data_IF_525380281154
#
_entry.id   IF_525380281154
#
_cell.length_a   1.000
_cell.length_b   1.000
_cell.length_c   1.000
_cell.angle_alpha   90.00
_cell.angle_beta   90.00
_cell.angle_gamma   90.00
#
_symmetry.space_group_name_H-M   'P 1'
#
loop_
_entity.id
_entity.type
_entity.pdbx_description
1 polymer ?
#
# COMPACT_ATOMS: atom_id res chain seq x y z
N UNK A 1 -16.32 2.29 22.99
CA UNK A 1 -17.21 1.18 21.24
C UNK A 1 -16.06 2.11 20.20
N UNK A 2 -15.52 1.18 19.62
CA UNK A 2 -15.15 0.69 17.74
C UNK A 2 -16.04 0.40 16.79
N UNK A 3 -16.58 0.95 16.34
CA UNK A 3 -17.60 0.47 14.90
C UNK A 3 -16.76 0.62 14.04
N UNK A 4 -16.71 -0.76 13.45
CA UNK A 4 -16.23 -1.79 12.11
C UNK A 4 -17.28 -1.33 11.23
N UNK A 5 -17.15 -0.62 9.82
CA UNK A 5 -18.11 -0.83 8.49
C UNK A 5 -17.29 -2.09 8.01
N UNK A 6 -17.67 -2.87 7.27
CA UNK A 6 -17.14 -4.56 7.01
C UNK A 6 -17.99 -4.60 5.54
N UNK A 7 -17.80 -4.90 4.40
CA UNK A 7 -18.33 -5.34 3.13
C UNK A 7 -18.83 -6.53 3.57
N UNK A 8 -20.04 -7.06 3.46
CA UNK A 8 -20.41 -8.23 3.52
C UNK A 8 -20.57 -9.21 2.08
N UNK A 9 -21.04 -7.84 0.97
CA UNK A 9 -21.00 -8.23 -0.52
C UNK A 9 -20.85 -6.89 -1.46
N UNK A 10 -20.73 -6.98 -2.06
CA UNK A 10 -20.77 -5.88 -3.55
C UNK A 10 -21.65 -4.40 -2.85
N UNK A 11 -22.35 -4.89 -2.29
CA UNK A 11 -24.12 -3.94 -2.41
C UNK A 11 -24.33 -3.61 -0.91
N UNK A 12 -23.66 -4.80 0.15
CA UNK A 12 -23.64 -4.58 1.42
C UNK A 12 -22.76 -3.91 2.47
N UNK A 13 -23.16 -3.16 3.18
CA UNK A 13 -21.67 -3.21 4.31
C UNK A 13 -22.70 -3.40 5.96
N UNK A 14 -21.63 -4.13 6.37
CA UNK A 14 -22.36 -4.49 7.96
C UNK A 14 -21.08 -3.73 8.88
N UNK A 15 -22.21 -3.21 10.02
CA UNK A 15 -21.40 -2.52 11.01
C UNK A 15 -21.02 -3.33 12.18
N UNK A 16 -19.82 -3.71 12.55
CA UNK A 16 -19.49 -4.41 13.54
C UNK A 16 -18.79 -3.39 15.01
N UNK A 17 -19.87 -4.00 15.83
CA UNK A 17 -19.71 -3.23 17.15
C UNK A 17 -18.02 -4.20 17.48
N UNK A 18 -17.28 -3.60 17.71
CA UNK A 18 -15.71 -4.54 18.68
C UNK A 18 -15.84 -3.51 20.39
N UNK A 19 -16.19 -3.75 21.02
CA UNK A 19 -16.13 -3.60 22.10
C UNK A 19 -14.69 -3.31 22.37
N UNK A 20 -14.20 -4.19 22.91
CA UNK A 20 -12.62 -4.58 23.19
C UNK A 20 -11.95 -5.12 22.08
N UNK A 21 -11.15 -4.75 21.55
CA UNK A 21 -9.56 -5.21 20.80
C UNK A 21 -8.00 -4.98 21.38
N UNK A 22 -7.30 -6.08 20.98
CA UNK A 22 -5.77 -6.32 21.76
C UNK A 22 -5.21 -6.39 20.62
N UNK A 23 -4.57 -5.34 20.45
CA UNK A 23 -3.28 -4.86 19.46
C UNK A 23 -2.04 -4.86 19.84
N UNK A 24 -0.97 -5.57 19.52
CA UNK A 24 0.26 -5.84 19.62
C UNK A 24 1.13 -5.50 18.35
N UNK A 25 2.07 -4.84 17.96
CA UNK A 25 3.20 -5.10 16.60
C UNK A 25 4.35 -4.39 16.91
N UNK A 26 5.16 -4.40 15.71
CA UNK A 26 6.66 -3.43 15.80
C UNK A 26 6.70 -2.86 14.59
N UNK A 27 7.12 -1.99 14.01
CA UNK A 27 7.17 -0.77 13.33
C UNK A 27 8.95 -1.22 13.46
N UNK A 28 9.27 -0.90 11.64
CA UNK A 28 10.60 -0.66 11.80
C UNK A 28 10.18 0.21 10.04
N UNK A 29 11.13 1.01 9.74
CA UNK A 29 11.56 2.40 9.29
C UNK A 29 13.08 2.30 8.99
N UNK A 30 13.62 2.13 7.00
CA UNK A 30 14.81 2.60 6.97
C UNK A 30 15.12 3.72 5.73
N UNK A 31 16.00 4.77 6.21
CA UNK A 31 16.15 5.55 4.68
C UNK A 31 17.22 5.86 4.33
N UNK A 32 17.88 5.65 3.26
CA UNK A 32 19.66 6.08 2.80
C UNK A 32 19.26 6.93 1.95
N UNK A 33 20.06 7.78 2.01
CA UNK A 33 20.67 9.07 1.09
C UNK A 33 22.05 8.95 0.37
N UNK A 34 22.30 9.04 -0.20
CA UNK A 34 23.88 9.03 -1.10
C UNK A 34 23.92 9.41 -2.38
N UNK A 35 24.98 9.99 -2.22
CA UNK A 35 25.39 10.92 -3.77
C UNK A 35 26.85 10.23 -4.09
N UNK A 36 26.64 9.66 -5.00
CA UNK A 36 27.96 9.01 -5.39
C UNK A 36 28.69 10.33 -6.51
N UNK A 37 27.84 10.88 -6.91
CA UNK A 37 28.76 12.26 -7.45
C UNK A 37 28.07 12.94 -7.67
N UNK A 38 28.46 14.33 -7.99
CA UNK A 38 27.94 15.96 -8.57
C UNK A 38 26.72 15.06 -9.41
N UNK A 39 25.32 15.65 -9.21
CA UNK A 39 24.55 15.56 -10.23
C UNK A 39 24.08 14.13 -9.78
N UNK A 40 24.10 13.15 -9.48
CA UNK A 40 23.59 11.71 -9.19
C UNK A 40 23.22 11.94 -7.02
N UNK A 41 22.13 11.63 -7.17
CA UNK A 41 21.36 10.96 -5.89
C UNK A 41 20.70 10.31 -5.89
N UNK A 42 20.69 9.09 -4.65
CA UNK A 42 20.05 7.79 -4.70
C UNK A 42 19.61 7.37 -3.19
N UNK A 43 18.15 7.77 -3.25
CA UNK A 43 17.15 7.85 -2.24
C UNK A 43 16.55 6.18 -2.53
N UNK A 44 17.05 5.50 -1.15
CA UNK A 44 16.38 4.11 -0.89
C UNK A 44 15.39 4.31 0.48
N UNK A 45 14.39 3.81 0.70
CA UNK A 45 13.38 3.89 1.45
C UNK A 45 12.77 2.26 1.44
N UNK A 46 12.72 1.97 3.11
CA UNK A 46 12.13 0.39 3.46
C UNK A 46 11.41 0.61 4.60
N UNK A 47 10.19 0.67 4.84
CA UNK A 47 9.14 0.10 5.67
C UNK A 47 8.76 -1.21 5.96
N UNK A 48 8.46 -1.69 6.84
CA UNK A 48 8.03 -2.90 7.69
C UNK A 48 7.27 -2.71 9.07
N UNK A 49 5.66 -3.60 8.59
CA UNK A 49 4.90 -3.57 10.04
C UNK A 49 4.69 -4.64 9.81
N UNK A 50 4.88 -5.18 11.42
CA UNK A 50 4.16 -6.37 12.13
C UNK A 50 2.93 -6.11 12.33
N UNK A 51 1.79 -6.38 12.90
CA UNK A 51 1.00 -5.93 13.49
C UNK A 51 -0.36 -7.42 13.81
N UNK A 52 -0.57 -7.37 14.87
CA UNK A 52 -2.00 -8.36 15.36
C UNK A 52 -2.78 -8.06 15.89
N UNK A 53 -4.00 -7.63 15.60
CA UNK A 53 -5.15 -6.86 16.35
C UNK A 53 -6.38 -7.57 16.54
N UNK A 54 -6.76 -8.39 17.28
CA UNK A 54 -7.18 -9.79 17.94
C UNK A 54 -8.16 -9.18 18.69
N UNK A 55 -9.79 -9.56 18.15
CA UNK A 55 -10.95 -9.54 18.90
C UNK A 55 -11.13 -10.22 20.75
N UNK A 56 -11.04 -8.97 21.39
CA UNK A 56 -11.35 -9.13 22.61
C UNK A 56 -12.70 -9.21 23.35
N UNK A 57 -13.62 -9.04 22.42
CA UNK A 57 -14.81 -8.34 23.09
C UNK A 57 -15.93 -9.10 23.75
N UNK A 58 -15.91 -10.65 23.78
CA UNK A 58 -16.67 -11.86 24.27
C UNK A 58 -15.65 -13.23 24.34
N UNK A 59 -14.93 -13.41 25.28
CA UNK A 59 -14.63 -14.43 25.57
C UNK A 59 -15.40 -16.08 25.29
N UNK A 60 -16.61 -15.99 25.22
CA UNK A 60 -17.58 -17.12 24.77
C UNK A 60 -17.87 -17.13 23.13
N UNK A 61 -17.81 -16.06 22.54
CA UNK A 61 -17.76 -15.76 21.26
C UNK A 61 -16.72 -16.99 20.26
N UNK A 62 -17.80 -17.23 19.41
CA UNK A 62 -16.09 -18.29 18.22
C UNK A 62 -15.59 -17.04 17.24
N UNK A 63 -15.63 -15.65 17.41
CA UNK A 63 -14.38 -14.65 16.67
C UNK A 63 -13.65 -14.10 18.05
N UNK A 64 -13.54 -14.78 19.48
CA UNK A 64 -12.63 -14.70 20.62
C UNK A 64 -10.96 -14.26 19.86
N UNK A 65 -10.54 -13.95 20.14
CA UNK A 65 -9.05 -14.08 19.62
C UNK A 65 -8.17 -14.21 18.28
N UNK A 66 -9.46 -14.02 16.80
CA UNK A 66 -9.40 -14.03 15.78
C UNK A 66 -8.87 -12.40 15.51
N UNK A 67 -7.94 -12.25 14.47
CA UNK A 67 -7.97 -11.06 13.96
C UNK A 67 -8.61 -10.19 13.35
N UNK A 68 -8.70 -9.00 13.71
CA UNK A 68 -9.68 -8.09 12.50
C UNK A 68 -9.91 -8.31 11.76
N UNK A 69 -11.03 -7.92 11.29
CA UNK A 69 -11.16 -7.72 9.90
C UNK A 69 -10.52 -6.62 8.74
N UNK A 70 -9.89 -7.02 7.65
CA UNK A 70 -9.10 -6.32 6.96
C UNK A 70 -7.81 -5.82 7.54
N UNK A 71 -7.41 -6.64 8.56
CA UNK A 71 -6.10 -5.99 9.03
C UNK A 71 -5.08 -7.16 8.67
N UNK A 72 -3.74 -6.95 7.61
CA UNK A 72 -2.93 -7.83 7.35
C UNK A 72 -1.90 -7.65 8.32
N UNK A 73 -1.38 -9.09 8.79
CA UNK A 73 -0.47 -9.64 9.54
C UNK A 73 0.71 -8.63 9.53
N UNK A 74 1.35 -8.56 8.09
CA UNK A 74 2.22 -8.34 7.61
C UNK A 74 2.15 -7.10 6.63
N UNK A 75 3.00 -6.04 6.50
CA UNK A 75 2.49 -4.92 5.08
C UNK A 75 4.38 -4.59 4.91
N UNK A 76 4.72 -3.77 4.01
CA UNK A 76 5.72 -3.36 4.25
C UNK A 76 6.04 -2.66 2.86
N UNK A 77 6.85 -1.48 2.90
CA UNK A 77 6.74 -0.83 1.30
C UNK A 77 8.42 -0.03 1.12
N UNK A 78 9.12 -0.24 0.04
CA UNK A 78 9.93 0.16 -0.44
C UNK A 78 10.30 0.65 -1.58
N UNK A 79 11.29 1.69 -1.73
CA UNK A 79 11.49 2.25 -2.74
C UNK A 79 12.73 2.69 -3.16
N UNK A 80 13.11 3.11 -4.14
CA UNK A 80 14.73 3.37 -4.55
C UNK A 80 14.69 4.23 -5.48
N UNK A 81 15.31 5.95 -5.55
CA UNK A 81 14.52 7.24 -6.71
C UNK A 81 16.21 7.20 -6.66
N UNK A 82 16.85 7.22 -7.83
CA UNK A 82 17.14 7.76 -8.42
C UNK A 82 17.21 8.97 -9.56
N UNK A 83 17.84 10.13 -8.87
CA UNK A 83 17.94 11.20 -9.41
C UNK A 83 19.35 11.92 -10.21
N UNK A 84 19.11 12.38 -11.44
CA UNK A 84 20.26 12.20 -12.33
C UNK A 84 20.08 13.34 -13.24
N UNK A 85 21.13 14.38 -14.06
CA UNK A 85 21.05 15.81 -14.71
C UNK A 85 19.86 15.03 -16.40
N UNK A 86 19.84 13.95 -16.42
CA UNK A 86 18.85 13.71 -17.52
C UNK A 86 17.38 13.06 -16.93
N UNK A 87 16.95 12.08 -16.14
CA UNK A 87 15.68 11.34 -16.22
C UNK A 87 15.94 11.28 -14.65
N UNK A 88 14.71 11.78 -13.36
CA UNK A 88 14.75 10.83 -12.02
C UNK A 88 14.11 9.48 -12.40
N UNK A 89 14.61 8.53 -11.76
CA UNK A 89 13.84 7.39 -11.85
C UNK A 89 13.26 7.02 -10.04
N UNK A 90 12.41 6.07 -10.40
CA UNK A 90 12.08 5.95 -9.00
C UNK A 90 11.15 5.14 -9.09
N UNK A 91 11.53 3.54 -8.66
CA UNK A 91 10.69 2.35 -8.40
C UNK A 91 10.30 2.16 -6.94
N UNK A 92 9.50 1.71 -7.03
CA UNK A 92 8.53 1.64 -5.82
C UNK A 92 7.50 0.61 -5.47
N UNK A 93 7.64 -0.17 -4.31
CA UNK A 93 6.27 -1.22 -4.17
C UNK A 93 6.08 -1.33 -2.77
N UNK A 94 5.03 -2.07 -2.87
CA UNK A 94 4.27 -2.07 -1.52
C UNK A 94 3.91 -4.26 -1.44
N UNK A 95 3.61 -4.45 -0.08
CA UNK A 95 3.05 -6.00 -0.31
C UNK A 95 2.17 -6.01 1.24
N UNK A 96 1.47 -6.90 1.11
CA UNK A 96 0.64 -6.41 2.15
C UNK A 96 0.22 -8.72 2.20
N UNK A 97 0.29 -9.14 3.24
CA UNK A 97 0.02 -10.80 3.80
C UNK A 97 -1.62 -10.74 3.72
N UNK A 98 -2.05 -12.06 4.09
CA UNK A 98 -3.72 -12.27 3.87
C UNK A 98 -4.13 -11.48 4.19
N UNK A 99 -5.40 -11.71 4.51
CA UNK A 99 -6.17 -11.15 5.84
C UNK A 99 -8.01 -11.52 5.59
N UNK A 100 -8.58 -11.32 6.88
CA UNK A 100 -9.94 -11.97 6.39
C UNK A 100 -11.27 -10.24 5.97
N UNK A 101 -11.83 -10.97 5.40
CA UNK A 101 -12.88 -9.63 5.17
C UNK A 101 -13.80 -10.08 6.47
N UNK A 102 -14.04 -10.98 6.93
CA UNK A 102 -15.44 -11.04 7.79
C UNK A 102 -14.46 -11.29 9.12
N UNK A 103 -15.20 -11.19 10.27
CA UNK A 103 -14.64 -11.96 11.63
C UNK A 103 -14.79 -13.23 11.99
N UNK A 104 -15.58 -13.98 11.23
CA UNK A 104 -15.83 -15.52 11.37
C UNK A 104 -14.47 -16.13 10.78
N UNK A 105 -13.99 -15.58 9.78
CA UNK A 105 -12.41 -16.08 9.15
C UNK A 105 -12.97 -17.25 8.27
N UNK A 106 -14.09 -17.11 7.54
CA UNK A 106 -14.63 -18.23 6.52
C UNK A 106 -13.58 -18.26 5.16
N UNK A 107 -13.36 -19.45 5.06
CA UNK A 107 -12.44 -19.34 3.41
C UNK A 107 -12.58 -18.60 2.61
N UNK A 108 -14.27 -18.60 2.20
CA UNK A 108 -14.52 -17.46 1.45
C UNK A 108 -14.46 -16.24 1.33
N UNK A 109 -13.82 -15.61 2.81
CA UNK A 109 -13.70 -14.43 3.29
C UNK A 109 -12.14 -14.14 3.37
N UNK A 110 -11.57 -15.42 2.63
CA UNK A 110 -9.95 -14.32 3.01
C UNK A 110 -9.38 -14.18 1.74
N UNK A 111 -8.80 -12.94 1.96
CA UNK A 111 -8.39 -12.00 0.62
C UNK A 111 -6.81 -11.93 0.73
N UNK A 112 -6.05 -12.61 -0.33
CA UNK A 112 -5.29 -13.11 -0.52
C UNK A 112 -3.86 -11.97 -0.28
N UNK A 113 -2.76 -12.54 0.03
CA UNK A 113 -1.38 -11.31 0.14
C UNK A 113 -1.23 -10.90 -1.76
N UNK A 114 -0.73 -9.99 -1.39
CA UNK A 114 -0.45 -9.03 -2.75
C UNK A 114 1.19 -8.55 -2.74
N UNK A 115 1.72 -8.36 -3.56
CA UNK A 115 2.54 -7.13 -3.78
C UNK A 115 2.55 -6.40 -4.99
N UNK A 116 2.64 -5.40 -5.12
CA UNK A 116 2.27 -4.42 -6.40
C UNK A 116 3.90 -3.86 -6.47
N UNK A 117 4.37 -3.16 -7.26
CA UNK A 117 5.12 -2.58 -8.20
C UNK A 117 5.28 -1.42 -9.20
N UNK A 118 5.70 -0.31 -8.72
CA UNK A 118 5.64 0.51 -9.84
C UNK A 118 6.78 1.66 -9.91
N UNK A 119 6.63 1.94 -11.29
CA UNK A 119 7.99 2.90 -11.65
C UNK A 119 7.59 4.08 -12.53
N UNK A 120 8.26 5.37 -11.45
CA UNK A 120 8.21 6.59 -11.82
C UNK A 120 9.21 6.91 -12.89
N UNK A 121 9.32 7.96 -13.65
CA UNK A 121 10.16 8.55 -14.53
C UNK A 121 9.57 9.93 -14.71
N UNK A 122 10.18 11.29 -14.51
CA UNK A 122 10.69 12.29 -14.83
C UNK A 122 11.21 13.35 -14.42
N UNK A 123 10.95 14.54 -15.79
CA UNK A 123 11.98 15.43 -16.36
C UNK A 123 11.55 16.65 -15.95
N UNK A 124 12.10 17.74 -15.32
CA UNK A 124 12.08 19.28 -14.94
C UNK A 124 12.88 19.80 -15.67
N UNK A 125 12.41 20.87 -17.06
CA UNK A 125 12.91 21.30 -17.75
C UNK A 125 12.52 23.05 -17.86
N UNK A 126 13.45 23.81 -18.39
CA UNK A 126 13.24 24.88 -18.71
C UNK A 126 13.09 25.14 -20.07
N UNK A 127 11.92 25.95 -21.04
CA UNK A 127 11.67 26.10 -21.90
C UNK A 127 11.38 27.80 -22.06
N UNK A 128 12.69 28.58 -22.08
CA UNK A 128 12.27 30.11 -22.02
C UNK A 128 12.05 30.61 -20.98
N UNK A 129 11.00 31.07 -20.33
CA UNK A 129 10.62 31.18 -19.19
C UNK A 129 9.48 30.20 -18.63
N UNK A 130 9.29 29.42 -19.38
CA UNK A 130 8.11 28.01 -18.98
C UNK A 130 9.31 26.89 -18.05
N UNK A 131 8.52 26.73 -17.05
CA UNK A 131 9.38 25.24 -16.23
C UNK A 131 8.17 24.68 -16.85
N UNK A 132 8.57 23.33 -17.21
CA UNK A 132 7.81 21.88 -17.52
C UNK A 132 8.60 20.98 -16.94
N UNK A 133 7.44 20.48 -16.17
CA UNK A 133 7.71 18.64 -15.99
C UNK A 133 6.82 17.67 -16.92
N UNK A 134 7.79 16.93 -16.91
CA UNK A 134 6.96 15.31 -17.60
C UNK A 134 7.27 14.63 -16.93
N UNK A 135 6.55 13.56 -16.78
CA UNK A 135 5.76 12.68 -15.86
C UNK A 135 5.03 11.44 -16.49
N UNK A 136 5.62 10.49 -16.68
CA UNK A 136 5.23 9.16 -16.70
C UNK A 136 5.37 8.00 -15.61
N UNK A 137 4.13 7.23 -15.05
CA UNK A 137 4.17 6.54 -13.98
C UNK A 137 3.64 5.10 -14.55
N UNK A 138 3.95 4.05 -14.30
CA UNK A 138 3.49 2.49 -14.71
C UNK A 138 3.45 1.90 -13.49
N UNK A 139 2.18 1.52 -13.00
CA UNK A 139 1.85 1.07 -11.46
C UNK A 139 1.32 -0.77 -12.03
N UNK A 140 1.48 -1.20 -11.13
CA UNK A 140 1.30 -3.08 -10.98
C UNK A 140 2.35 -3.49 -12.30
N UNK A 141 3.37 -3.30 -12.35
CA UNK A 141 4.27 -3.74 -13.26
C UNK A 141 3.83 -5.27 -13.42
N UNK A 142 3.92 -6.05 -12.66
CA UNK A 142 4.09 -7.60 -12.16
C UNK A 142 2.32 -7.74 -12.64
N UNK A 143 1.73 -7.21 -13.57
CA UNK A 143 0.33 -7.14 -13.80
C UNK A 143 -0.70 -8.36 -12.55
N UNK A 144 -0.44 -8.08 -11.40
CA UNK A 144 -0.71 -9.29 -10.23
C UNK A 144 -2.03 -8.80 -10.49
N UNK A 145 -3.20 -9.51 -10.01
CA UNK A 145 -4.74 -9.02 -10.16
C UNK A 145 -4.52 -9.33 -8.75
N UNK A 146 -5.45 -8.61 -7.63
CA UNK A 146 -5.43 -8.90 -6.01
C UNK A 146 -6.53 -7.88 -6.02
N UNK A 147 -7.15 -7.67 -4.56
CA UNK A 147 -8.18 -7.06 -3.80
C UNK A 147 -7.65 -6.36 -2.76
N UNK A 148 -7.59 -5.26 -2.31
CA UNK A 148 -7.56 -4.89 -0.94
C UNK A 148 -8.92 -5.14 0.00
N UNK A 149 -9.84 -4.37 -0.92
CA UNK A 149 -11.43 -4.97 -0.37
C UNK A 149 -11.91 -6.06 -1.12
N UNK A 150 -12.78 -6.86 -0.49
CA UNK A 150 -13.38 -8.45 -1.05
C UNK A 150 -14.33 -7.84 -2.08
N UNK A 151 -13.75 -8.63 -3.27
CA UNK A 151 -14.83 -8.04 -4.20
C UNK A 151 -14.51 -6.60 -5.01
N UNK A 152 -13.61 -6.20 -4.33
CA UNK A 152 -13.60 -4.61 -5.33
C UNK A 152 -11.42 -5.27 -6.13
N UNK A 153 -11.76 -5.76 -7.20
CA UNK A 153 -10.21 -5.96 -7.82
C UNK A 153 -9.45 -4.36 -8.27
N UNK A 154 -8.42 -4.22 -7.86
CA UNK A 154 -7.29 -3.39 -7.90
C UNK A 154 -6.72 -3.59 -9.42
N UNK A 155 -6.49 -2.55 -10.24
CA UNK A 155 -6.26 -2.66 -11.72
C UNK A 155 -4.85 -3.36 -11.68
N UNK A 156 -4.82 -4.07 -12.73
CA UNK A 156 -3.70 -4.39 -13.68
C UNK A 156 -2.96 -3.46 -14.04
N UNK A 157 -1.52 -3.37 -14.56
CA UNK A 157 -0.57 -2.81 -15.26
C UNK A 157 -1.42 -1.63 -15.79
N UNK A 158 -1.09 -0.58 -15.38
CA UNK A 158 -1.48 0.67 -15.95
C UNK A 158 -0.71 1.50 -15.82
N UNK A 159 -0.64 2.99 -16.78
CA UNK A 159 0.00 3.84 -17.17
C UNK A 159 -0.51 5.08 -16.98
N UNK A 160 0.01 5.96 -16.75
CA UNK A 160 -0.26 7.73 -16.46
C UNK A 160 0.84 8.19 -16.63
N UNK A 161 0.38 9.60 -17.97
CA UNK A 161 1.63 10.49 -18.54
C UNK A 161 0.99 11.72 -17.69
N UNK A 162 1.64 12.63 -17.46
CA UNK A 162 1.41 14.32 -17.10
C UNK A 162 2.31 15.27 -17.24
N UNK A 163 1.92 16.32 -17.90
CA UNK A 163 2.32 17.63 -18.30
C UNK A 163 2.23 18.96 -17.15
N UNK A 164 3.03 19.38 -16.05
CA UNK A 164 2.62 20.48 -15.49
C UNK A 164 3.75 21.60 -16.28
N UNK A 165 2.94 22.36 -16.07
CA UNK A 165 3.41 23.60 -16.84
C UNK A 165 3.52 25.08 -15.65
N UNK A 166 4.55 25.61 -15.44
CA UNK A 166 4.75 27.12 -14.67
C UNK A 166 5.15 27.99 -15.20
N UNK A 167 4.39 29.30 -15.77
CA UNK A 167 4.69 30.55 -16.51
C UNK A 167 5.49 31.28 -15.67
#
# INVERSE_FOLDING_TARGET
ETVLAVPYNMFIWHTINMAKARGMGVDGEARVEWTPSAGHRIDLSASYTYQRVANRTDASSPHYGKQVPYQPLNQGSASVGWENPWVSLSLHGQAASGRWATPNHYEGTHIGGYADVGLTAYRDMVVGKTRLQLRADIENILGHQYEIVAHYPMPRTHWRMSVKMEL
#
